data_IF_779081000139
#
_entry.id   IF_779081000139
#
_cell.length_a   1.000
_cell.length_b   1.000
_cell.length_c   1.000
_cell.angle_alpha   90.00
_cell.angle_beta   90.00
_cell.angle_gamma   90.00
#
_symmetry.space_group_name_H-M   'P 1'
#
loop_
_entity.id
_entity.type
_entity.pdbx_description
1 polymer ?
#
# COMPACT_ATOMS: atom_id res chain seq x y z
N UNK A 1 -7.29 25.29 -25.68
CA UNK A 1 -8.30 24.92 -25.12
C UNK A 1 -8.43 23.49 -25.78
N UNK A 2 -7.69 22.09 -24.84
CA UNK A 2 -8.11 21.30 -24.53
C UNK A 2 -7.67 20.50 -23.28
N UNK A 3 -8.47 20.28 -22.85
CA UNK A 3 -8.26 20.31 -20.97
C UNK A 3 -8.74 18.63 -21.00
N UNK A 4 -8.81 18.05 -22.02
CA UNK A 4 -9.18 16.79 -21.50
C UNK A 4 -7.84 15.92 -20.86
N UNK A 5 -7.93 15.05 -20.01
CA UNK A 5 -7.27 14.03 -19.18
C UNK A 5 -6.27 13.70 -20.27
N UNK A 6 -4.64 13.67 -20.15
CA UNK A 6 -4.11 12.57 -20.60
C UNK A 6 -4.33 11.15 -20.55
N UNK A 7 -4.70 10.65 -21.66
CA UNK A 7 -5.06 9.16 -21.21
C UNK A 7 -4.38 8.17 -20.46
N UNK A 8 -3.12 8.11 -20.80
CA UNK A 8 -1.59 7.56 -20.28
C UNK A 8 -1.99 8.07 -18.76
N UNK A 9 -1.92 8.73 -18.23
CA UNK A 9 -1.50 9.47 -16.99
C UNK A 9 -3.44 8.84 -16.04
N UNK A 10 -4.37 8.83 -16.74
CA UNK A 10 -5.59 8.66 -16.13
C UNK A 10 -5.54 7.16 -16.03
N UNK A 11 -4.88 6.31 -17.23
CA UNK A 11 -4.76 4.71 -17.28
C UNK A 11 -3.44 4.64 -16.07
N UNK A 12 -2.52 5.11 -16.26
CA UNK A 12 -1.48 5.00 -14.98
C UNK A 12 -2.04 4.76 -13.35
N UNK A 13 -2.91 6.29 -13.56
CA UNK A 13 -3.48 6.20 -11.80
C UNK A 13 -4.41 5.14 -11.92
N UNK A 14 -5.58 4.26 -12.62
CA UNK A 14 -6.04 3.56 -12.59
C UNK A 14 -5.69 1.66 -11.39
N UNK A 15 -4.16 1.88 -11.93
CA UNK A 15 -3.68 1.02 -10.93
C UNK A 15 -3.32 1.56 -9.67
N UNK A 16 -3.07 2.51 -9.26
CA UNK A 16 -2.92 3.29 -7.91
C UNK A 16 -4.62 3.12 -7.34
N UNK A 17 -5.41 3.52 -8.44
CA UNK A 17 -6.72 3.10 -7.37
C UNK A 17 -7.26 1.70 -6.91
N UNK A 18 -7.05 1.03 -7.85
CA UNK A 18 -7.00 -0.36 -7.49
C UNK A 18 -6.12 -1.25 -6.69
N UNK A 19 -4.88 -0.87 -6.55
CA UNK A 19 -3.80 -1.09 -5.69
C UNK A 19 -4.10 -0.14 -4.26
N UNK A 20 -4.57 1.23 -3.88
CA UNK A 20 -4.74 1.86 -3.15
C UNK A 20 -5.99 1.14 -2.13
N UNK A 21 -7.00 0.69 -3.19
CA UNK A 21 -8.11 0.35 -2.61
C UNK A 21 -7.46 -0.96 -1.81
N UNK A 22 -7.36 -2.28 -2.52
CA UNK A 22 -6.56 -3.25 -1.60
C UNK A 22 -5.81 -3.63 -0.26
N UNK A 23 -4.96 -2.31 -0.75
CA UNK A 23 -4.15 -2.14 0.42
C UNK A 23 -5.05 -1.46 1.66
N UNK A 24 -5.25 -0.62 1.83
CA UNK A 24 -6.14 -0.32 3.03
C UNK A 24 -6.97 -1.00 3.62
N UNK A 25 -7.67 -1.74 2.96
CA UNK A 25 -8.95 -2.77 3.37
C UNK A 25 -7.69 -3.64 4.02
N UNK A 26 -6.47 -4.25 3.34
CA UNK A 26 -5.72 -5.34 4.02
C UNK A 26 -4.82 -5.07 4.99
N UNK A 27 -4.16 -3.84 5.11
CA UNK A 27 -3.24 -3.14 6.06
C UNK A 27 -4.43 -2.75 7.71
N UNK A 28 -5.55 -2.65 7.08
CA UNK A 28 -6.76 -2.60 8.08
C UNK A 28 -7.47 -3.43 9.31
N UNK A 29 -7.64 -4.30 7.82
CA UNK A 29 -8.46 -5.33 8.62
C UNK A 29 -7.80 -6.84 8.97
N UNK A 30 -6.29 -6.94 8.50
CA UNK A 30 -6.40 -8.33 8.21
C UNK A 30 -5.69 -8.92 9.69
N UNK A 31 -5.04 -7.77 10.77
CA UNK A 31 -4.73 -8.19 11.91
C UNK A 31 -5.63 -8.32 12.74
N UNK A 32 -6.88 -7.59 12.96
CA UNK A 32 -8.05 -7.72 13.28
C UNK A 32 -8.69 -9.32 13.20
N UNK A 33 -8.85 -9.69 11.47
CA UNK A 33 -9.36 -10.84 11.30
C UNK A 33 -8.68 -11.96 11.79
N UNK A 34 -7.22 -12.14 11.58
CA UNK A 34 -6.79 -13.25 12.42
C UNK A 34 -6.63 -13.68 13.76
N UNK A 35 -6.29 -12.50 14.50
CA UNK A 35 -6.34 -12.27 16.00
C UNK A 35 -7.71 -12.96 16.16
N UNK A 36 -8.94 -11.93 15.62
CA UNK A 36 -9.85 -11.96 16.50
C UNK A 36 -11.11 -12.89 15.99
N UNK A 37 -11.10 -13.11 14.64
CA UNK A 37 -12.25 -13.85 14.12
C UNK A 37 -11.86 -15.19 13.94
N UNK A 38 -10.08 -15.59 13.49
CA UNK A 38 -9.62 -16.88 13.26
C UNK A 38 -8.69 -17.34 14.90
N UNK A 39 -8.65 -16.49 15.60
CA UNK A 39 -8.37 -16.66 16.68
C UNK A 39 -6.56 -17.73 16.91
N UNK A 40 -5.71 -17.08 16.10
CA UNK A 40 -4.75 -17.72 15.72
C UNK A 40 -4.19 -17.53 17.00
N UNK A 41 -3.44 -18.83 17.14
CA UNK A 41 -2.09 -18.46 18.41
C UNK A 41 -0.93 -17.35 17.98
N UNK A 42 -1.02 -16.67 19.53
CA UNK A 42 0.64 -15.80 19.92
C UNK A 42 1.88 -16.43 19.05
N UNK A 43 1.94 -17.80 18.95
CA UNK A 43 3.36 -18.42 18.64
C UNK A 43 3.05 -18.40 16.93
N UNK A 44 2.13 -18.96 16.70
CA UNK A 44 1.70 -18.73 15.19
C UNK A 44 1.66 -17.64 14.21
N UNK A 45 1.45 -16.50 15.05
CA UNK A 45 1.56 -15.29 14.46
C UNK A 45 2.92 -14.78 14.50
N UNK A 46 3.38 -15.08 15.27
CA UNK A 46 5.06 -14.52 15.26
C UNK A 46 5.63 -15.61 14.65
N UNK A 47 5.51 -16.86 14.40
CA UNK A 47 6.06 -17.53 13.34
C UNK A 47 5.81 -16.90 12.11
N UNK A 48 4.90 -16.23 11.34
CA UNK A 48 4.50 -16.12 10.59
C UNK A 48 4.78 -14.60 10.12
N UNK A 49 4.78 -13.74 10.62
CA UNK A 49 5.40 -12.81 10.59
C UNK A 49 6.83 -12.68 10.67
N UNK A 50 7.70 -13.50 11.36
CA UNK A 50 8.97 -13.85 11.06
C UNK A 50 9.51 -14.34 9.85
N UNK A 51 8.78 -15.53 9.06
CA UNK A 51 8.83 -15.64 7.83
C UNK A 51 8.48 -14.81 6.74
N UNK A 52 7.35 -13.69 7.50
CA UNK A 52 6.94 -12.38 6.30
C UNK A 52 7.76 -11.72 5.91
N UNK A 53 8.54 -11.34 7.11
CA UNK A 53 9.81 -10.57 7.00
C UNK A 53 11.04 -11.06 6.53
N UNK A 54 11.61 -12.32 6.45
CA UNK A 54 12.36 -13.04 5.38
C UNK A 54 12.18 -12.71 4.16
N UNK A 55 10.66 -13.23 3.67
CA UNK A 55 9.72 -13.21 2.48
C UNK A 55 10.69 -12.00 2.43
N UNK A 56 9.71 -10.77 2.38
CA UNK A 56 9.42 -9.00 2.10
C UNK A 56 11.13 -8.63 1.73
N UNK A 57 12.17 -9.32 2.83
CA UNK A 57 13.55 -8.75 2.51
C UNK A 57 14.14 -8.93 1.31
N UNK A 58 13.79 -10.27 0.68
CA UNK A 58 14.07 -11.15 -0.46
C UNK A 58 13.57 -10.77 -2.18
N UNK A 59 12.09 -10.78 -1.27
CA UNK A 59 11.02 -10.08 -2.62
C UNK A 59 11.26 -8.91 -3.83
N UNK A 60 11.72 -7.91 -2.19
CA UNK A 60 11.89 -6.43 -3.50
C UNK A 60 12.96 -6.51 -3.92
N UNK A 61 13.95 -7.53 -3.60
CA UNK A 61 15.13 -6.92 -4.99
C UNK A 61 15.00 -7.99 -5.77
N UNK A 62 14.48 -9.06 -5.50
CA UNK A 62 14.74 -10.26 -6.83
C UNK A 62 13.17 -10.20 -7.67
N UNK A 63 12.50 -9.10 -7.26
CA UNK A 63 11.51 -9.27 -8.74
C UNK A 63 11.96 -7.82 -9.66
N UNK A 64 12.85 -6.73 -8.41
CA UNK A 64 13.63 -6.15 -9.23
C UNK A 64 14.21 -6.22 -9.99
N UNK A 65 15.12 -7.52 -10.05
CA UNK A 65 15.98 -7.99 -10.98
C UNK A 65 15.51 -8.45 -11.98
N UNK A 66 14.19 -9.59 -11.89
CA UNK A 66 13.77 -9.98 -12.59
C UNK A 66 12.89 -9.29 -13.28
N UNK A 67 11.89 -8.34 -13.04
CA UNK A 67 11.53 -7.39 -14.35
C UNK A 67 12.83 -6.45 -15.17
N UNK A 68 14.16 -6.30 -14.56
CA UNK A 68 14.90 -5.55 -15.46
C UNK A 68 15.59 -6.70 -15.98
N UNK A 69 16.01 -7.85 -15.67
CA UNK A 69 16.79 -8.76 -16.14
C UNK A 69 15.68 -10.01 -17.64
N UNK A 70 14.75 -10.19 -17.14
CA UNK A 70 13.89 -11.05 -17.54
C UNK A 70 13.52 -10.93 -19.35
N UNK A 71 14.09 -12.03 -20.36
CA UNK A 71 13.80 -11.88 -21.51
C UNK A 71 12.25 -12.01 -22.09
N UNK A 72 11.33 -12.32 -21.07
CA UNK A 72 10.01 -12.32 -21.46
C UNK A 72 9.57 -11.47 -21.35
N UNK A 73 8.48 -11.17 -22.03
CA UNK A 73 7.47 -9.58 -22.42
C UNK A 73 7.07 -9.45 -20.88
N UNK A 74 6.06 -10.50 -20.59
CA UNK A 74 5.47 -10.37 -19.61
C UNK A 74 6.03 -9.73 -18.29
N UNK A 75 7.45 -9.96 -18.36
CA UNK A 75 8.00 -9.49 -17.05
C UNK A 75 9.25 -8.06 -17.47
N UNK A 76 9.60 -7.75 -18.58
CA UNK A 76 10.27 -7.28 -19.63
C UNK A 76 9.46 -5.72 -19.76
N UNK A 77 8.33 -5.77 -20.24
CA UNK A 77 6.82 -4.84 -20.33
C UNK A 77 6.22 -4.42 -19.32
N UNK A 78 6.63 -3.72 -18.20
CA UNK A 78 5.56 -3.15 -17.20
C UNK A 78 4.71 -2.84 -17.35
N UNK A 79 3.81 -2.76 -18.68
CA UNK A 79 2.70 -2.43 -18.81
C UNK A 79 2.09 -4.23 -18.54
N UNK A 80 2.43 -4.67 -19.19
CA UNK A 80 2.15 -6.27 -19.21
C UNK A 80 2.40 -6.87 -17.98
N UNK A 81 3.38 -7.24 -17.31
CA UNK A 81 3.73 -7.18 -15.84
C UNK A 81 2.68 -7.24 -15.11
N UNK A 82 2.14 -5.28 -15.19
CA UNK A 82 0.77 -5.26 -14.35
C UNK A 82 -0.22 -5.70 -14.82
N UNK A 83 -0.93 -5.81 -16.26
CA UNK A 83 -1.73 -6.73 -16.83
C UNK A 83 -1.99 -8.32 -16.66
N UNK A 84 -0.64 -8.93 -16.34
CA UNK A 84 -0.85 -10.35 -15.73
C UNK A 84 -0.94 -10.49 -14.58
N UNK A 85 0.01 -9.36 -14.17
CA UNK A 85 0.09 -9.35 -12.35
C UNK A 85 -1.22 -9.21 -11.56
N UNK A 86 -2.06 -8.69 -12.18
CA UNK A 86 -3.70 -7.89 -11.46
C UNK A 86 -4.46 -8.73 -11.22
N UNK A 87 -4.76 -9.86 -11.74
CA UNK A 87 -5.58 -10.88 -11.39
C UNK A 87 -5.00 -11.79 -10.23
N UNK A 88 -3.68 -11.89 -10.23
CA UNK A 88 -2.95 -12.74 -9.43
C UNK A 88 -2.87 -11.73 -8.15
N UNK A 89 -2.74 -10.97 -8.68
CA UNK A 89 -2.83 -9.89 -7.03
C UNK A 89 -4.13 -9.63 -6.20
N UNK A 90 -5.16 -9.69 -7.36
CA UNK A 90 -6.87 -9.66 -7.09
C UNK A 90 -7.04 -10.91 -6.07
N UNK A 91 -6.38 -12.17 -6.11
CA UNK A 91 -6.35 -13.72 -5.86
C UNK A 91 -5.86 -13.57 -4.89
N UNK A 92 -4.55 -12.90 -4.70
CA UNK A 92 -3.61 -12.70 -2.95
C UNK A 92 -4.64 -12.20 -2.40
N UNK A 93 -5.29 -11.31 -3.02
CA UNK A 93 -6.13 -10.25 -1.72
C UNK A 93 -7.41 -10.91 -0.73
N UNK A 94 -8.48 -11.58 -2.09
CA UNK A 94 -9.08 -11.93 -1.56
C UNK A 94 -8.17 -13.91 -0.66
N UNK A 95 -7.32 -14.27 -0.94
CA UNK A 95 -6.94 -15.74 -0.07
C UNK A 95 -7.54 -15.22 1.44
N UNK A 96 -6.72 -13.89 2.20
CA UNK A 96 -7.30 -13.34 3.27
C UNK A 96 -8.41 -13.58 4.32
N UNK A 97 -9.24 -13.48 3.44
CA UNK A 97 -10.82 -13.21 3.68
C UNK A 97 -11.70 -14.42 3.48
N UNK A 98 -11.26 -15.26 2.72
CA UNK A 98 -12.08 -17.05 2.98
C UNK A 98 -11.34 -17.77 4.04
N UNK A 99 -11.47 -18.24 5.10
CA UNK A 99 -11.45 -19.14 5.68
C UNK A 99 -11.04 -20.48 4.95
N UNK A 100 -9.56 -21.11 5.37
CA UNK A 100 -9.44 -22.38 4.74
C UNK A 100 -10.25 -23.82 5.14
N UNK A 101 -10.43 -23.34 6.12
CA UNK A 101 -11.46 -24.25 6.78
C UNK A 101 -12.37 -23.90 8.13
N UNK A 102 -13.19 -24.36 8.75
CA UNK A 102 -13.53 -23.93 10.35
C UNK A 102 -12.03 -24.52 11.42
N UNK A 103 -11.39 -23.27 11.27
CA UNK A 103 -10.28 -23.30 12.39
C UNK A 103 -11.06 -23.89 14.18
N UNK A 104 -10.22 -24.53 14.97
CA UNK A 104 -10.14 -24.93 16.45
C UNK A 104 -9.38 -23.32 17.08
N UNK A 105 -9.62 -23.16 18.04
CA UNK A 105 -8.56 -22.90 19.02
C UNK A 105 -7.32 -23.04 18.89
N UNK A 106 -6.46 -22.34 18.70
CA UNK A 106 -4.76 -22.65 18.48
C UNK A 106 -4.29 -23.36 17.33
N UNK A 107 -5.02 -23.33 16.38
CA UNK A 107 -5.00 -24.35 15.05
C UNK A 107 -3.55 -23.71 14.58
N UNK A 108 -2.69 -24.72 14.35
CA UNK A 108 -1.68 -24.32 13.17
C UNK A 108 -2.01 -23.93 11.67
N UNK A 109 -2.96 -24.45 10.93
CA UNK A 109 -3.19 -23.97 9.55
C UNK A 109 -3.85 -22.64 9.74
N UNK A 110 -4.34 -22.24 10.90
CA UNK A 110 -4.02 -20.30 10.96
C UNK A 110 -3.24 -19.74 10.68
N UNK A 111 -2.11 -20.16 11.14
CA UNK A 111 -0.80 -19.47 10.78
C UNK A 111 -0.42 -19.78 9.78
N UNK A 112 -0.53 -20.93 9.04
CA UNK A 112 -0.07 -21.33 7.11
C UNK A 112 -1.03 -20.40 6.71
N UNK A 113 -1.85 -19.86 6.67
CA UNK A 113 -3.38 -19.17 6.26
C UNK A 113 -2.44 -18.21 5.84
N UNK A 114 -2.19 -17.47 7.21
CA UNK A 114 -1.84 -15.99 7.41
C UNK A 114 0.09 -16.04 6.51
N UNK A 115 0.70 -16.79 6.66
CA UNK A 115 1.57 -16.61 6.27
C UNK A 115 1.72 -16.81 4.94
N UNK A 116 0.92 -17.99 3.96
CA UNK A 116 0.85 -17.81 2.78
C UNK A 116 0.17 -16.43 2.05
N UNK A 117 -1.08 -16.00 3.18
CA UNK A 117 -1.53 -14.61 2.48
C UNK A 117 -0.89 -13.91 2.33
N UNK A 118 -0.15 -13.32 3.20
CA UNK A 118 0.87 -12.09 3.55
C UNK A 118 2.11 -12.31 2.60
N UNK A 119 2.86 -13.72 2.05
CA UNK A 119 3.88 -13.80 1.22
C UNK A 119 3.05 -13.67 0.34
N UNK A 120 1.75 -14.01 -0.40
CA UNK A 120 1.53 -14.06 -1.62
C UNK A 120 1.18 -12.57 -1.93
N UNK A 121 0.60 -11.82 -1.19
CA UNK A 121 0.09 -10.46 -1.37
C UNK A 121 0.97 -9.95 -1.17
N UNK A 122 1.71 -9.89 -0.95
CA UNK A 122 3.37 -8.97 -0.80
C UNK A 122 4.05 -9.13 -1.63
N UNK A 123 4.46 -10.74 -2.26
CA UNK A 123 4.72 -10.93 -3.46
C UNK A 123 4.06 -10.21 -4.75
N UNK A 124 2.59 -10.07 -4.83
CA UNK A 124 1.96 -9.72 -5.95
C UNK A 124 1.96 -8.04 -5.92
N UNK A 125 1.91 -7.71 -4.54
CA UNK A 125 2.15 -6.27 -4.69
C UNK A 125 4.14 -5.49 -4.95
N UNK A 126 4.63 -6.32 -4.34
CA UNK A 126 6.09 -6.14 -5.06
C UNK A 126 6.07 -5.85 -6.42
N UNK A 127 5.59 -7.14 -6.78
CA UNK A 127 5.75 -7.23 -8.53
C UNK A 127 4.78 -6.23 -9.69
N UNK A 128 3.78 -5.52 -8.72
CA UNK A 128 3.15 -4.65 -9.35
C UNK A 128 3.50 -3.23 -9.42
N UNK A 129 3.87 -3.03 -8.08
CA UNK A 129 3.93 -1.82 -7.88
C UNK A 129 5.65 -1.70 -8.48
N UNK A 130 6.96 -2.30 -8.29
CA UNK A 130 7.83 -2.29 -9.14
C UNK A 130 7.75 -1.63 -10.20
N UNK A 131 6.55 -2.99 -11.46
CA UNK A 131 6.42 -2.55 -12.67
C UNK A 131 5.61 -0.92 -12.88
N UNK A 132 4.69 -0.80 -11.88
CA UNK A 132 3.94 0.86 -11.62
C UNK A 132 5.21 2.10 -11.58
N UNK A 133 6.11 1.75 -10.14
CA UNK A 133 7.33 2.76 -10.58
C UNK A 133 8.20 3.19 -11.89
N UNK A 134 8.54 1.79 -12.11
CA UNK A 134 9.04 1.75 -13.42
C UNK A 134 8.31 2.30 -15.09
N UNK A 135 7.48 2.03 -14.83
CA UNK A 135 6.33 2.91 -15.42
C UNK A 135 5.94 4.20 -15.51
N UNK A 136 6.12 5.07 -14.15
CA UNK A 136 6.05 6.17 -13.81
C UNK A 136 7.16 6.99 -14.73
N UNK A 137 8.28 6.04 -13.93
CA UNK A 137 9.66 7.21 -15.13
C UNK A 137 9.43 6.93 -16.26
N UNK A 138 9.23 6.03 -17.16
CA UNK A 138 8.61 5.99 -18.43
C UNK A 138 8.18 6.79 -19.34
N UNK A 139 7.07 7.16 -18.44
CA UNK A 139 5.71 7.99 -18.92
C UNK A 139 6.25 9.49 -18.52
N UNK A 140 7.16 9.66 -17.71
CA UNK A 140 7.18 11.72 -16.43
C UNK A 140 8.15 11.55 -17.80
N UNK A 141 9.01 11.49 -19.03
CA UNK A 141 9.98 12.44 -19.50
C UNK A 141 10.06 13.66 -20.04
N UNK A 142 8.92 14.67 -19.09
CA UNK A 142 8.78 15.97 -19.49
C UNK A 142 8.53 16.46 -17.60
N UNK A 143 8.96 17.74 -17.40
CA UNK A 143 8.16 18.04 -16.00
C UNK A 143 6.98 18.33 -15.89
N UNK A 144 6.15 19.06 -16.65
CA UNK A 144 4.84 19.32 -16.61
C UNK A 144 4.10 18.44 -16.46
N UNK A 145 4.44 16.62 -17.43
CA UNK A 145 3.57 15.64 -17.64
C UNK A 145 3.62 15.19 -16.10
N UNK A 146 4.81 15.04 -15.46
CA UNK A 146 5.18 14.49 -14.30
C UNK A 146 4.08 15.14 -13.26
N UNK A 147 4.30 16.49 -13.05
CA UNK A 147 3.09 17.00 -12.39
C UNK A 147 1.90 16.43 -12.14
N UNK A 148 1.05 16.54 -13.53
CA UNK A 148 0.15 16.18 -13.40
C UNK A 148 -0.35 14.63 -13.30
N UNK A 149 0.62 13.94 -13.69
CA UNK A 149 0.53 12.51 -13.44
C UNK A 149 0.81 12.05 -11.69
N UNK A 150 1.33 12.80 -11.44
CA UNK A 150 1.31 12.60 -9.49
C UNK A 150 0.23 13.41 -8.84
N UNK A 151 -0.67 14.45 -9.73
CA UNK A 151 -1.95 14.62 -9.34
C UNK A 151 -2.56 13.76 -9.59
N UNK A 152 -3.24 13.23 -10.43
CA UNK A 152 -4.15 11.92 -11.12
C UNK A 152 -3.95 10.77 -9.55
N UNK A 153 -2.72 10.26 -9.98
CA UNK A 153 -2.23 9.58 -8.73
C UNK A 153 -2.75 9.60 -7.51
N UNK A 154 -2.79 10.99 -6.86
CA UNK A 154 -2.84 11.04 -5.54
C UNK A 154 -4.30 11.72 -5.31
N UNK A 155 -5.18 11.93 -6.34
CA UNK A 155 -6.92 11.59 -6.65
C UNK A 155 -6.82 10.37 -6.11
N UNK A 156 -6.44 9.38 -7.17
CA UNK A 156 -7.02 7.95 -7.31
C UNK A 156 -6.63 7.44 -6.00
N UNK A 157 -5.48 7.71 -5.20
CA UNK A 157 -4.86 7.12 -4.14
C UNK A 157 -5.76 7.45 -2.69
N UNK A 158 -6.46 8.63 -2.90
CA UNK A 158 -7.47 9.63 -1.87
C UNK A 158 -9.01 8.98 -2.38
N UNK A 159 -9.37 8.47 -3.44
CA UNK A 159 -10.58 7.66 -3.42
C UNK A 159 -10.34 6.34 -3.58
N UNK A 160 -9.22 5.77 -3.87
CA UNK A 160 -8.89 4.05 -3.40
C UNK A 160 -8.58 3.86 -1.53
N UNK A 161 -8.05 4.57 -1.11
CA UNK A 161 -8.09 5.03 0.73
C UNK A 161 -9.59 4.92 1.18
N UNK A 162 -10.85 5.51 0.68
CA UNK A 162 -12.06 5.49 0.89
C UNK A 162 -12.96 4.16 1.20
N UNK A 163 -11.86 3.82 0.04
CA UNK A 163 -12.43 2.37 0.44
C UNK A 163 -12.75 1.14 1.94
N UNK A 164 -12.08 1.59 2.80
CA UNK A 164 -11.96 1.21 4.52
C UNK A 164 -13.26 2.25 5.11
N UNK A 165 -13.26 3.16 4.85
CA UNK A 165 -14.75 4.18 4.95
C UNK A 165 -16.15 3.13 4.48
N UNK A 166 -16.07 3.03 3.34
CA UNK A 166 -17.52 2.14 2.75
C UNK A 166 -17.18 0.39 3.22
N UNK A 167 -15.93 -0.26 3.64
CA UNK A 167 -16.46 -1.33 4.09
C UNK A 167 -16.69 -1.45 5.07
N UNK A 168 -16.11 -0.23 5.93
CA UNK A 168 -17.04 -0.03 7.73
C UNK A 168 -18.44 0.24 7.51
N UNK A 169 -18.88 1.04 6.56
CA UNK A 169 -20.39 1.37 6.68
C UNK A 169 -21.48 0.00 6.09
N UNK A 170 -20.55 -1.32 5.64
CA UNK A 170 -21.12 -1.69 4.66
C UNK A 170 -21.44 -3.11 5.96
N UNK A 171 -19.85 -3.33 6.12
CA UNK A 171 -19.96 -4.51 7.06
C UNK A 171 -20.35 -4.23 8.59
N UNK A 172 -20.61 -3.05 9.23
CA UNK A 172 -20.43 -2.64 10.39
C UNK A 172 -19.07 -2.81 10.41
N UNK A 173 -18.02 -2.67 10.35
CA UNK A 173 -16.55 -2.85 10.93
C UNK A 173 -16.29 -4.13 11.52
N UNK A 174 -16.62 -5.48 10.30
CA UNK A 174 -16.56 -7.03 11.11
C UNK A 174 -17.73 -7.08 11.32
N UNK A 175 -18.76 -6.72 11.81
CA UNK A 175 -19.80 -7.33 12.92
C UNK A 175 -20.22 -8.77 11.64
N UNK A 176 -20.97 -7.52 10.56
CA UNK A 176 -21.06 -8.59 9.68
C UNK A 176 -20.57 -9.08 8.57
N UNK A 177 -19.59 -10.47 8.70
CA UNK A 177 -18.54 -10.88 7.73
C UNK A 177 -19.01 -11.46 6.71
N UNK A 178 -19.96 -11.74 6.04
CA UNK A 178 -20.49 -11.69 5.11
C UNK A 178 -20.64 -10.72 3.70
N UNK A 179 -21.09 -9.73 4.57
CA UNK A 179 -20.94 -8.52 3.79
C UNK A 179 -19.81 -7.79 3.96
N UNK A 180 -19.10 -7.98 4.82
CA UNK A 180 -17.19 -8.02 4.43
C UNK A 180 -16.78 -8.77 3.18
N UNK A 181 -16.91 -10.09 3.21
CA UNK A 181 -15.89 -10.49 2.29
C UNK A 181 -16.80 -10.75 0.89
N UNK A 182 -18.43 -10.65 0.44
CA UNK A 182 -18.78 -9.46 -0.53
C UNK A 182 -18.39 -8.38 -1.03
N UNK A 183 -18.52 -7.36 -0.06
CA UNK A 183 -17.82 -6.09 -0.08
C UNK A 183 -16.03 -6.39 -0.94
N UNK A 184 -15.08 -7.04 -0.05
CA UNK A 184 -13.81 -7.28 -0.46
C UNK A 184 -14.19 -8.36 -1.84
N UNK A 185 -14.92 -9.02 -2.13
CA UNK A 185 -14.73 -9.54 -3.75
C UNK A 185 -15.26 -8.42 -4.58
N UNK A 186 -16.32 -7.74 -4.40
CA UNK A 186 -16.52 -6.37 -5.17
C UNK A 186 -15.32 -5.40 -5.03
N UNK A 187 -14.27 -5.48 -4.07
CA UNK A 187 -13.02 -4.58 -4.47
C UNK A 187 -12.21 -5.04 -5.46
N UNK A 188 -12.10 -5.94 -5.02
CA UNK A 188 -11.46 -7.11 -5.77
C UNK A 188 -11.20 -7.36 -7.48
N UNK A 189 -12.52 -7.36 -8.01
CA UNK A 189 -12.90 -7.13 -9.45
C UNK A 189 -13.06 -5.38 -9.55
N UNK A 190 -13.41 -4.69 -9.01
CA UNK A 190 -13.39 -2.99 -9.37
C UNK A 190 -11.84 -2.96 -9.33
N UNK A 191 -10.83 -3.12 -8.60
CA UNK A 191 -9.13 -3.02 -8.60
C UNK A 191 -8.70 -3.97 -10.00
N UNK A 192 -8.99 -5.44 -10.03
CA UNK A 192 -8.54 -5.93 -11.49
C UNK A 192 -9.08 -5.34 -12.36
N UNK A 193 -10.43 -4.71 -12.55
CA UNK A 193 -10.59 -3.63 -13.79
C UNK A 193 -9.75 -2.77 -13.95
N UNK A 194 -9.17 -1.96 -12.76
CA UNK A 194 -8.57 -0.38 -13.04
C UNK A 194 -7.29 -1.05 -13.02
N UNK A 195 -6.88 -2.06 -13.34
CA UNK A 195 -5.15 -2.50 -12.96
C UNK A 195 -5.33 -2.90 -14.59
N UNK A 196 -6.13 -3.56 -14.86
CA UNK A 196 -6.20 -4.50 -16.41
C UNK A 196 -6.55 -3.23 -17.95
N UNK A 197 -7.42 -2.21 -16.66
CA UNK A 197 -7.52 -0.84 -18.00
C UNK A 197 -5.95 -0.09 -17.91
N UNK A 198 -5.15 0.22 -17.14
CA UNK A 198 -3.53 0.33 -16.89
C UNK A 198 -3.29 -0.99 -18.03
N UNK A 199 -3.10 -1.78 -18.03
CA UNK A 199 -2.55 -2.71 -18.73
C UNK A 199 -3.42 -2.85 -20.35
N UNK A 200 -4.18 -2.46 -20.70
CA UNK A 200 -4.51 -1.96 -22.00
C UNK A 200 -4.64 -0.90 -22.21
N UNK A 201 -4.15 0.25 -21.64
CA UNK A 201 -4.41 1.66 -22.29
C UNK A 201 -3.28 2.31 -22.34
N UNK A 202 -2.26 1.97 -21.12
CA UNK A 202 -0.84 2.32 -20.52
C UNK A 202 0.29 2.39 -21.57
N UNK A 203 0.03 2.73 -23.20
CA UNK A 203 1.19 2.61 -23.73
C UNK A 203 2.43 3.25 -23.57
N UNK A 204 3.51 2.56 -22.98
CA UNK A 204 4.99 3.23 -22.91
C UNK A 204 5.24 3.79 -23.77
N UNK A 205 6.15 5.14 -23.98
CA UNK A 205 7.33 5.57 -25.26
C UNK A 205 8.04 4.30 -25.37
N UNK A 206 8.42 3.17 -24.86
CA UNK A 206 9.19 1.94 -25.08
C UNK A 206 8.39 0.84 -25.67
N UNK A 207 7.31 1.26 -25.35
CA UNK A 207 6.86 0.06 -26.26
C UNK A 207 6.90 0.33 -27.46
N UNK A 208 6.53 1.42 -28.34
CA UNK A 208 6.78 1.97 -29.15
C UNK A 208 8.09 2.19 -29.97
N UNK A 209 8.69 2.30 -29.05
CA UNK A 209 10.88 1.95 -29.51
C UNK A 209 11.18 0.87 -29.31
N UNK A 210 10.43 0.02 -28.96
CA UNK A 210 10.68 -1.10 -28.94
C UNK A 210 9.96 -2.26 -30.00
N UNK A 211 8.80 -1.10 -30.34
CA UNK A 211 8.53 -2.12 -31.95
C UNK A 211 9.06 -1.53 -33.08
N UNK A 212 9.33 -0.31 -32.68
CA UNK A 212 10.34 0.88 -34.02
C UNK A 212 11.96 -0.45 -33.71
N UNK A 213 12.70 -0.52 -32.88
CA UNK A 213 13.91 -1.08 -32.14
C UNK A 213 14.35 -2.09 -32.46
N UNK A 214 13.25 -3.51 -32.81
CA UNK A 214 13.30 -4.68 -33.11
C UNK A 214 13.67 -4.89 -34.39
N UNK A 215 14.30 -3.61 -35.69
CA UNK A 215 14.48 -4.07 -36.48
C UNK A 215 15.88 -4.00 -36.65
N UNK A 216 16.78 -3.41 -35.84
CA UNK A 216 17.91 -2.66 -36.17
C UNK A 216 18.50 -2.54 -34.88
N UNK A 217 18.97 -2.85 -33.89
CA UNK A 217 19.99 -2.73 -32.68
C UNK A 217 19.90 -3.71 -31.76
N UNK A 218 21.72 -3.73 -31.54
CA UNK A 218 21.99 -4.96 -30.29
C UNK A 218 21.48 -4.70 -29.02
N UNK A 219 20.64 -5.65 -28.30
CA UNK A 219 20.00 -6.09 -27.03
C UNK A 219 21.29 -5.39 -25.96
N UNK A 220 20.34 -4.34 -25.34
CA UNK A 220 21.41 -4.01 -24.25
C UNK A 220 21.34 -4.97 -23.46
N UNK A 221 22.93 -5.28 -23.20
CA UNK A 221 23.72 -6.20 -22.41
C UNK A 221 23.15 -6.58 -21.34
N UNK A 222 22.78 -7.42 -20.46
CA UNK A 222 21.74 -7.86 -18.96
C UNK A 222 22.67 -7.20 -17.78
N UNK A 223 22.25 -6.42 -17.12
CA UNK A 223 23.30 -6.11 -15.93
C UNK A 223 23.88 -7.17 -15.27
N UNK A 224 25.07 -6.93 -15.01
CA UNK A 224 25.97 -8.19 -14.56
C UNK A 224 25.55 -8.21 -13.19
N UNK A 225 25.40 -9.24 -12.52
CA UNK A 225 25.22 -9.29 -11.39
C UNK A 225 26.06 -8.99 -9.69
N UNK A 226 27.06 -8.77 -10.32
CA UNK A 226 28.88 -8.27 -10.07
C UNK A 226 28.82 -6.37 -9.89
N UNK A 227 28.04 -5.99 -10.78
CA UNK A 227 27.79 -4.76 -11.13
C UNK A 227 26.46 -4.30 -10.25
N UNK A 228 25.44 -4.63 -9.80
CA UNK A 228 24.60 -4.29 -9.34
C UNK A 228 24.93 -4.63 -7.61
N UNK A 229 25.25 -5.63 -7.42
CA UNK A 229 26.29 -5.88 -5.89
C UNK A 229 27.01 -4.42 -5.62
N UNK A 230 28.15 -3.91 -6.53
CA UNK A 230 28.92 -3.27 -6.27
C UNK A 230 27.89 -1.71 -5.72
N UNK A 231 26.89 -0.99 -6.88
CA UNK A 231 26.47 -0.29 -6.68
C UNK A 231 25.65 -0.29 -5.67
N UNK A 232 24.94 -1.58 -5.34
CA UNK A 232 23.91 -1.59 -4.02
C UNK A 232 25.07 -1.11 -2.57
N UNK A 233 26.50 -1.65 -2.92
CA UNK A 233 27.38 -1.82 -1.69
C UNK A 233 27.85 -0.29 -1.30
N UNK A 234 28.01 0.23 -2.36
CA UNK A 234 27.80 1.82 -2.76
C UNK A 234 27.03 2.66 -1.86
N UNK A 235 25.70 2.60 -2.46
CA UNK A 235 24.40 3.33 -1.59
C UNK A 235 24.24 2.66 -0.47
N UNK A 236 24.44 1.80 0.23
CA UNK A 236 24.42 1.13 1.93
C UNK A 236 25.49 1.82 2.73
N UNK A 237 26.53 2.11 2.13
CA UNK A 237 27.88 2.62 2.58
C UNK A 237 27.62 3.91 2.94
N UNK A 238 26.73 4.89 2.07
CA UNK A 238 26.23 5.89 2.22
C UNK A 238 25.98 6.53 3.49
N UNK A 239 26.50 7.45 4.11
CA UNK A 239 25.76 8.09 5.22
C UNK A 239 24.26 9.11 5.15
N UNK A 240 24.63 9.54 3.97
CA UNK A 240 23.10 10.35 4.09
C UNK A 240 22.33 9.17 3.70
N UNK A 241 22.28 8.46 3.33
CA UNK A 241 21.30 7.03 2.96
C UNK A 241 21.12 6.24 4.42
N UNK A 242 21.86 6.14 5.36
CA UNK A 242 21.56 5.45 6.32
C UNK A 242 20.92 6.34 7.09
N UNK A 243 21.26 7.45 7.40
CA UNK A 243 20.98 8.08 8.29
C UNK A 243 19.03 8.69 7.64
N UNK A 244 18.77 8.61 6.09
CA UNK A 244 17.22 8.45 5.65
C UNK A 244 16.83 7.06 6.15
N UNK A 245 17.05 6.08 5.79
CA UNK A 245 16.54 4.48 5.95
C UNK A 245 16.13 4.24 7.26
N UNK A 246 17.16 5.14 8.53
CA UNK A 246 17.13 5.04 9.88
C UNK A 246 15.26 6.13 10.01
N UNK A 247 15.28 6.86 9.49
CA UNK A 247 14.39 7.75 10.05
C UNK A 247 13.13 7.40 9.37
N UNK A 248 12.82 6.78 8.48
CA UNK A 248 12.36 5.95 7.27
C UNK A 248 11.71 5.24 7.99
N UNK A 249 12.59 3.82 8.52
CA UNK A 249 12.12 2.73 9.08
C UNK A 249 11.43 3.70 10.63
N UNK A 250 11.36 3.89 11.25
CA UNK A 250 10.76 4.46 12.14
C UNK A 250 9.00 5.18 11.93
N UNK A 251 9.10 6.01 10.79
CA UNK A 251 8.15 6.76 10.44
C UNK A 251 6.98 5.56 9.48
N UNK A 252 7.21 4.52 9.06
CA UNK A 252 6.86 3.30 7.88
C UNK A 252 6.40 2.19 9.93
N UNK A 253 7.17 2.34 10.43
CA UNK A 253 7.26 1.13 12.04
C UNK A 253 5.86 2.13 12.61
N UNK A 254 5.64 3.38 12.62
CA UNK A 254 4.93 3.80 13.21
C UNK A 254 3.26 3.69 12.43
N UNK A 255 3.38 4.11 10.99
CA UNK A 255 2.32 4.00 10.20
C UNK A 255 1.92 2.65 9.82
N UNK A 256 2.39 1.83 10.07
CA UNK A 256 2.29 0.25 9.56
C UNK A 256 1.66 -0.26 11.30
N UNK A 257 2.55 -0.03 12.38
CA UNK A 257 1.85 -0.08 13.60
C UNK A 257 0.33 0.61 13.62
N UNK A 258 0.41 1.95 13.45
CA UNK A 258 -1.24 2.62 14.01
C UNK A 258 -2.49 2.27 12.89
N UNK A 259 -2.38 2.12 11.59
CA UNK A 259 -2.87 1.22 10.64
C UNK A 259 -3.38 -0.20 11.04
N UNK A 260 -2.36 -1.52 11.25
CA UNK A 260 -3.22 -2.60 11.37
C UNK A 260 -3.43 -2.64 13.14
N UNK A 261 -3.28 -1.91 14.00
CA UNK A 261 -3.57 -2.20 15.17
C UNK A 261 -5.15 -1.01 16.09
N UNK A 262 -5.43 0.15 15.15
CA UNK A 262 -6.07 1.03 15.76
C UNK A 262 -7.75 0.54 15.58
N UNK A 263 -7.78 -0.38 15.09
CA UNK A 263 -9.14 -1.28 15.07
C UNK A 263 -9.19 -1.81 16.62
N UNK A 264 -8.36 -2.23 16.67
CA UNK A 264 -8.28 -3.49 17.98
C UNK A 264 -8.39 -2.09 19.47
N UNK A 265 -7.29 -1.18 18.97
CA UNK A 265 -7.24 -0.52 19.96
C UNK A 265 -8.74 0.41 20.19
N UNK A 266 -9.49 0.56 19.29
CA UNK A 266 -10.68 1.40 19.50
C UNK A 266 -11.73 0.61 20.31
N UNK A 267 -11.79 -0.59 19.76
CA UNK A 267 -12.53 -1.61 20.38
C UNK A 267 -12.38 -1.77 22.25
N UNK A 268 -11.30 -1.87 22.35
CA UNK A 268 -10.82 -1.78 23.79
C UNK A 268 -10.54 -0.75 24.94
N UNK A 269 -10.48 0.12 24.02
CA UNK A 269 -10.04 1.90 24.56
C UNK A 269 -11.15 2.80 24.79
N UNK A 270 -11.85 2.46 23.59
CA UNK A 270 -13.09 3.38 23.55
C UNK A 270 -14.77 2.68 23.89
N UNK A 271 -15.04 2.58 25.01
CA UNK A 271 -16.55 1.90 25.00
C UNK A 271 -17.48 2.13 24.07
N UNK A 272 -18.14 1.18 23.72
CA UNK A 272 -19.31 1.03 22.72
C UNK A 272 -20.47 2.12 22.65
N UNK A 273 -21.15 2.64 23.99
CA UNK A 273 -21.60 3.41 24.54
C UNK A 273 -21.54 4.55 23.97
N UNK A 274 -19.73 5.64 23.89
CA UNK A 274 -19.50 6.47 23.66
C UNK A 274 -19.28 6.63 22.07
N UNK A 275 -19.36 6.02 21.53
CA UNK A 275 -18.84 6.42 19.98
C UNK A 275 -19.52 4.98 19.57
N UNK A 276 -21.07 5.55 18.12
CA UNK A 276 -21.75 5.17 17.89
C UNK A 276 -20.76 4.16 16.34
N UNK A 277 -21.45 2.94 15.82
CA UNK A 277 -20.81 2.15 14.79
C UNK A 277 -20.31 2.89 13.73
N UNK A 278 -21.57 3.87 13.47
CA UNK A 278 -20.88 4.94 12.03
C UNK A 278 -20.09 5.53 12.67
N UNK A 279 -19.77 6.35 13.69
CA UNK A 279 -18.87 7.20 14.04
C UNK A 279 -17.70 6.82 14.40
N UNK A 280 -17.55 5.39 14.40
CA UNK A 280 -16.20 4.43 14.25
C UNK A 280 -15.38 4.68 13.04
N UNK A 281 -16.63 4.00 11.94
CA UNK A 281 -16.32 3.96 10.52
C UNK A 281 -15.76 5.57 9.85
N UNK A 282 -16.65 6.35 10.43
CA UNK A 282 -15.96 7.65 9.79
C UNK A 282 -14.19 7.72 10.53
N UNK A 283 -14.49 7.52 11.47
CA UNK A 283 -12.95 7.66 12.56
C UNK A 283 -11.83 6.99 11.58
N UNK A 284 -12.42 5.89 11.49
CA UNK A 284 -11.33 4.98 10.44
C UNK A 284 -10.95 5.11 9.10
N UNK A 285 -12.02 5.60 8.44
CA UNK A 285 -11.70 6.34 7.24
C UNK A 285 -11.31 7.38 6.99
N UNK A 286 -11.56 8.58 8.30
CA UNK A 286 -10.67 10.00 8.23
C UNK A 286 -9.16 9.80 8.62
N UNK A 287 -8.47 8.51 8.89
CA UNK A 287 -7.39 8.57 9.24
C UNK A 287 -6.53 7.78 7.78
N UNK A 288 -7.52 7.06 7.00
CA UNK A 288 -6.83 7.00 5.41
C UNK A 288 -7.05 8.18 4.68
N UNK A 289 -8.13 8.86 4.97
CA UNK A 289 -8.35 10.13 3.71
C UNK A 289 -7.75 11.58 4.35
N UNK A 290 -7.72 11.43 5.63
CA UNK A 290 -7.21 12.73 5.78
C UNK A 290 -5.67 13.01 5.29
N UNK A 291 -4.71 12.39 5.27
CA UNK A 291 -3.47 12.03 5.24
C UNK A 291 -3.22 12.44 3.29
N UNK A 292 -3.68 11.72 2.34
CA UNK A 292 -4.25 12.24 0.99
C UNK A 292 -4.58 13.03 1.32
N UNK A 293 -5.81 14.04 1.44
CA UNK A 293 -6.18 15.22 1.27
C UNK A 293 -4.98 16.70 1.37
N UNK A 294 -4.20 15.89 2.84
CA UNK A 294 -3.21 16.90 3.51
C UNK A 294 -2.12 16.37 2.26
N UNK A 295 -1.50 15.75 1.70
CA UNK A 295 -0.92 15.82 0.38
C UNK A 295 -0.91 16.74 -0.78
N UNK A 296 -2.54 16.73 -0.81
CA UNK A 296 -2.86 17.69 -2.05
C UNK A 296 -3.13 18.94 -1.76
N UNK A 297 -2.86 19.34 -0.61
CA UNK A 297 -2.72 20.61 0.16
C UNK A 297 -1.71 21.04 0.28
N UNK A 298 -1.13 20.64 0.83
CA UNK A 298 0.66 20.81 0.72
C UNK A 298 1.48 21.17 0.23
N UNK A 299 1.23 21.27 -1.35
CA UNK A 299 2.26 21.56 -2.40
C UNK A 299 2.95 22.84 -2.34
N UNK A 300 1.87 23.85 -1.64
CA UNK A 300 2.31 25.32 -1.58
C UNK A 300 3.30 25.37 -0.04
N UNK A 301 2.80 24.56 1.02
CA UNK A 301 3.36 24.47 2.14
C UNK A 301 4.90 23.42 1.99
N UNK A 302 5.44 22.74 1.11
CA UNK A 302 6.47 22.55 0.51
C UNK A 302 7.24 23.29 -0.58
N UNK A 303 6.64 24.38 -1.08
CA UNK A 303 7.51 25.20 -1.72
C UNK A 303 7.95 26.12 -0.97
N UNK A 304 7.24 26.45 0.06
CA UNK A 304 7.62 27.22 0.76
C UNK A 304 8.69 26.91 2.30
N UNK A 305 8.55 25.97 2.72
CA UNK A 305 9.46 25.42 4.32
C UNK A 305 10.72 24.38 3.33
N UNK A 306 9.96 23.60 2.10
CA UNK A 306 10.99 22.58 2.03
C UNK A 306 10.97 21.47 2.84
N UNK A 307 11.49 20.09 1.94
CA UNK A 307 11.01 18.93 2.14
C UNK A 307 11.03 18.71 4.01
N UNK A 308 12.59 19.22 3.89
CA UNK A 308 13.20 18.26 5.59
C UNK A 308 12.47 19.07 6.80
N UNK A 309 12.16 20.32 6.51
CA UNK A 309 11.78 21.36 7.60
C UNK A 309 10.03 20.75 7.64
N UNK A 310 9.67 20.26 6.82
CA UNK A 310 8.46 19.92 6.91
C UNK A 310 8.36 18.51 7.18
N UNK A 311 8.78 17.88 7.23
CA UNK A 311 9.37 16.80 8.01
C UNK A 311 9.13 16.71 9.48
N UNK A 312 10.33 17.72 9.48
CA UNK A 312 10.69 18.18 11.06
C UNK A 312 9.50 18.47 12.02
N UNK A 313 8.91 19.68 11.36
CA UNK A 313 7.63 20.02 12.25
C UNK A 313 6.64 18.80 12.17
N UNK A 314 6.39 17.86 11.17
CA UNK A 314 5.71 16.48 11.51
C UNK A 314 5.91 15.81 12.74
N UNK A 315 7.54 15.36 12.82
CA UNK A 315 7.74 14.73 13.90
C UNK A 315 7.72 15.60 15.10
N UNK A 316 7.42 17.06 15.15
CA UNK A 316 7.15 17.47 16.68
C UNK A 316 5.58 17.62 16.61
N UNK A 317 5.15 17.45 16.00
CA UNK A 317 3.61 17.38 16.08
C UNK A 317 3.19 16.19 16.60
N UNK A 318 3.83 15.23 16.05
CA UNK A 318 3.36 13.60 16.31
C UNK A 318 4.05 13.63 18.06
N UNK A 319 5.40 14.18 18.08
CA UNK A 319 5.71 14.00 19.49
C UNK A 319 5.30 14.83 20.53
N UNK A 320 4.27 16.13 19.98
CA UNK A 320 3.31 16.69 21.07
C UNK A 320 2.16 16.30 21.15
N UNK A 321 1.71 15.95 19.83
CA UNK A 321 -0.13 15.21 20.48
C UNK A 321 0.21 13.75 21.54
N UNK A 322 1.61 12.66 21.01
CA UNK A 322 1.73 12.35 22.27
C UNK A 322 1.95 12.23 23.65
N UNK A 323 2.80 12.79 23.89
CA UNK A 323 2.44 14.05 25.30
C UNK A 323 1.37 14.86 25.56
N UNK A 324 0.82 15.35 24.87
CA UNK A 324 -0.66 16.06 25.29
C UNK A 324 -1.64 15.03 25.50
N UNK A 325 -1.59 13.59 24.60
CA UNK A 325 -2.56 12.82 25.08
C UNK A 325 -2.05 11.90 26.53
N UNK A 326 -1.14 11.37 26.86
CA UNK A 326 -0.32 11.07 28.23
C UNK A 326 -0.84 12.28 29.56
N UNK A 327 -0.63 13.67 28.98
CA UNK A 327 -1.31 14.40 29.91
C UNK A 327 -2.87 14.62 30.54
N UNK A 328 -3.86 14.20 29.28
CA UNK A 328 -4.62 14.31 29.01
C UNK A 328 -5.59 13.21 29.98
N UNK A 329 -4.94 11.93 30.07
CA UNK A 329 -4.87 10.70 30.75
C UNK A 329 -6.07 9.91 30.13
N UNK A 330 -6.85 9.39 30.62
CA UNK A 330 -7.49 7.71 29.63
C UNK A 330 -9.12 8.06 29.76
N UNK A 331 -9.26 9.36 30.43
CA UNK A 331 -10.85 9.65 30.98
C UNK A 331 -11.62 9.98 29.76
N UNK A 332 -10.23 10.76 28.24
CA UNK A 332 -11.39 11.36 27.41
C UNK A 332 -11.25 11.04 26.18
N UNK A 333 -12.36 10.39 25.61
CA UNK A 333 -12.15 9.29 24.84
C UNK A 333 -12.83 9.94 23.59
N UNK A 334 -12.85 11.43 23.22
CA UNK A 334 -13.14 11.73 22.50
C UNK A 334 -11.53 12.20 21.28
N UNK A 335 -10.97 12.33 22.62
CA UNK A 335 -9.40 13.30 22.61
C UNK A 335 -8.70 11.88 21.78
N UNK A 336 -8.94 10.68 22.78
CA UNK A 336 -8.15 9.49 22.32
C UNK A 336 -8.77 8.98 21.13
N UNK A 337 -9.50 9.28 20.53
CA UNK A 337 -10.49 8.95 19.03
C UNK A 337 -9.67 9.46 18.06
N UNK A 338 -9.52 11.36 18.18
CA UNK A 338 -8.64 12.31 17.62
C UNK A 338 -7.22 11.74 17.16
N UNK A 339 -6.88 11.57 18.80
CA UNK A 339 -5.20 10.90 18.21
C UNK A 339 -5.01 9.78 17.99
N UNK A 340 -5.81 8.86 17.70
CA UNK A 340 -5.66 7.30 17.03
C UNK A 340 -6.10 7.89 15.29
N UNK A 341 -7.05 8.81 15.10
CA UNK A 341 -6.82 8.69 13.87
C UNK A 341 -6.07 9.85 13.46
N UNK A 342 -5.06 10.79 14.07
CA UNK A 342 -4.34 11.54 13.55
C UNK A 342 -2.72 10.55 13.21
N UNK A 343 -2.77 9.45 13.96
CA UNK A 343 -1.76 8.90 13.92
C UNK A 343 -1.74 7.92 12.49
N UNK A 344 -2.82 7.66 12.04
CA UNK A 344 -3.22 6.55 10.99
C UNK A 344 -2.53 7.51 9.92
#
# INVERSE_FOLDING_TARGET
>A
MRHFANPAALAYSMTTLGAGMMNSIFSFYYVKLFLNKYKISETAFHQSQVVFMIWNALNDPLFGYLQDNSRMECCSRRRLSILYGAPLYCLSFLLAWFPWRTYEPEDWLSGVHLMVTLCAFDGMLTFVLLAQCALFAEISGHHQNRLRLIKYSQVASLVGSSSVLFCGLVSGNMDNFAAFQGFSVVVAILACVCMLYTGFNSESRFDSKASEEDSQSPQKPPLSVSSVMSMTWQIITNRDFQLFVIMNFFQVFMVAFCNNFTMIFAEHLIPQDVLPSLAKSVMYGAGFICPQLLVLCSQNLLHKFGYYRLILITFYVEAGSAVIMLLLGPGNYYFLALFLTSNM
#
